data_IF_088156019405
#
_entry.id   IF_088156019405
#
_cell.length_a   1.000
_cell.length_b   1.000
_cell.length_c   1.000
_cell.angle_alpha   90.00
_cell.angle_beta   90.00
_cell.angle_gamma   90.00
#
_symmetry.space_group_name_H-M   'P 1'
#
loop_
_entity.id
_entity.type
_entity.pdbx_description
1 polymer ?
#
# COMPACT_ATOMS: atom_id res chain seq x y z
N UNK A 1 62.02 41.89 47.34
CA UNK A 1 62.54 41.80 45.79
C UNK A 1 61.81 40.83 45.19
N UNK A 2 60.47 40.89 45.16
CA UNK A 2 59.48 39.87 44.31
C UNK A 2 58.16 40.13 43.93
N UNK A 3 57.83 41.32 44.19
CA UNK A 3 56.97 41.79 43.20
C UNK A 3 57.02 42.84 41.49
N UNK A 4 58.41 42.76 41.08
CA UNK A 4 58.57 43.31 39.74
C UNK A 4 58.19 42.27 38.48
N UNK A 5 58.56 40.82 39.21
CA UNK A 5 58.28 40.17 37.85
C UNK A 5 57.11 39.93 37.22
N UNK A 6 56.20 39.71 38.17
CA UNK A 6 54.55 39.69 37.76
C UNK A 6 54.12 40.97 36.70
N UNK A 7 54.59 42.31 37.85
CA UNK A 7 53.54 43.26 37.02
C UNK A 7 54.19 43.26 35.76
N UNK A 8 55.92 42.64 35.30
CA UNK A 8 56.29 42.97 33.80
C UNK A 8 55.60 41.73 32.87
N UNK A 9 55.50 40.65 33.62
CA UNK A 9 54.69 39.33 32.91
C UNK A 9 53.41 39.94 32.43
N UNK A 10 52.59 40.50 33.40
CA UNK A 10 51.21 41.25 33.21
C UNK A 10 50.72 42.03 31.74
N UNK A 11 51.77 42.86 31.75
CA UNK A 11 52.44 44.01 31.02
C UNK A 11 52.66 43.48 29.18
N UNK A 12 53.54 42.74 29.38
CA UNK A 12 53.62 42.12 28.44
C UNK A 12 52.69 40.88 27.32
N UNK A 13 51.83 40.20 28.56
CA UNK A 13 50.51 39.55 27.76
C UNK A 13 49.38 40.28 27.15
N UNK A 14 49.07 41.68 27.68
CA UNK A 14 48.16 42.79 27.73
C UNK A 14 48.90 43.70 26.19
N UNK A 15 50.03 43.82 26.00
CA UNK A 15 50.12 44.36 24.98
C UNK A 15 50.03 43.41 23.63
N UNK A 16 50.28 41.99 24.05
CA UNK A 16 50.50 41.27 22.49
C UNK A 16 49.29 40.65 22.39
N UNK A 17 48.75 40.82 23.45
CA UNK A 17 46.50 40.59 23.35
C UNK A 17 46.06 41.61 22.40
N UNK A 18 46.97 43.05 22.23
CA UNK A 18 46.15 44.22 21.44
C UNK A 18 46.98 43.99 20.42
N UNK A 19 47.81 43.41 19.98
CA UNK A 19 48.49 43.52 18.70
C UNK A 19 48.03 41.89 17.61
N UNK A 20 46.76 41.50 18.50
CA UNK A 20 46.27 40.51 17.47
C UNK A 20 45.16 40.82 16.90
N UNK A 21 44.21 42.33 17.31
CA UNK A 21 42.92 42.64 16.67
C UNK A 21 43.03 43.96 15.72
N UNK A 22 44.30 43.95 14.84
CA UNK A 22 44.22 45.03 13.95
C UNK A 22 45.03 44.53 13.06
N UNK A 23 44.39 43.56 11.93
CA UNK A 23 45.15 43.18 10.86
C UNK A 23 44.14 42.44 9.76
N UNK A 24 43.19 42.77 10.31
CA UNK A 24 41.77 41.99 9.01
C UNK A 24 41.12 42.97 8.67
N UNK A 25 40.88 44.28 8.55
CA UNK A 25 39.84 45.48 7.78
C UNK A 25 41.03 46.15 6.83
N UNK A 26 41.43 45.38 5.71
CA UNK A 26 42.20 45.84 4.75
C UNK A 26 42.45 44.81 3.57
N UNK A 27 41.78 43.72 3.14
CA UNK A 27 41.74 42.72 1.67
C UNK A 27 39.92 43.64 1.25
N UNK A 28 39.43 44.41 1.56
CA UNK A 28 37.93 44.78 1.01
C UNK A 28 38.80 45.09 -0.17
N UNK A 29 38.97 44.40 -1.49
CA UNK A 29 38.50 44.77 -3.18
C UNK A 29 39.78 43.96 -3.72
N UNK A 30 39.08 42.46 -3.87
CA UNK A 30 39.26 41.73 -5.08
C UNK A 30 37.55 40.50 -5.06
N UNK A 31 36.45 40.96 -5.16
CA UNK A 31 35.62 39.69 -5.13
C UNK A 31 35.75 39.63 -6.85
N UNK A 32 36.34 38.78 -7.03
CA UNK A 32 36.19 38.02 -8.34
C UNK A 32 34.71 37.62 -8.40
N UNK A 33 34.41 38.05 -9.55
CA UNK A 33 32.69 37.19 -10.07
C UNK A 33 32.83 36.06 -9.63
N UNK A 34 32.88 35.17 -8.58
CA UNK A 34 32.41 33.79 -8.69
C UNK A 34 31.14 33.85 -9.67
N UNK A 35 31.26 33.09 -10.91
CA UNK A 35 30.25 32.69 -11.53
C UNK A 35 29.81 31.26 -10.47
N UNK A 36 29.02 31.99 -10.05
CA UNK A 36 27.91 31.11 -9.31
C UNK A 36 27.76 30.04 -10.53
N UNK A 37 28.48 28.58 -10.58
CA UNK A 37 27.56 27.36 -11.16
C UNK A 37 26.55 27.31 -10.51
N UNK A 38 25.19 27.96 -11.17
CA UNK A 38 24.13 27.93 -10.35
C UNK A 38 24.26 26.02 -10.32
N UNK A 39 24.55 25.64 -9.39
CA UNK A 39 24.09 24.20 -9.12
C UNK A 39 22.49 24.04 -9.11
N UNK A 40 22.21 23.16 -10.51
CA UNK A 40 20.89 23.49 -10.50
C UNK A 40 19.99 22.94 -9.11
N UNK A 41 19.04 23.51 -8.78
CA UNK A 41 18.44 23.49 -7.64
C UNK A 41 17.60 21.99 -6.99
N UNK A 42 18.66 21.30 -5.97
CA UNK A 42 18.16 20.00 -5.46
C UNK A 42 17.48 20.50 -4.42
N UNK A 43 16.07 21.23 -4.33
CA UNK A 43 14.54 21.10 -3.64
C UNK A 43 13.58 21.38 -4.42
N UNK A 44 13.05 20.75 -4.61
CA UNK A 44 10.80 21.05 -4.21
C UNK A 44 10.78 20.56 -5.30
N UNK A 45 11.18 19.62 -5.98
CA UNK A 45 9.68 19.09 -6.75
C UNK A 45 8.81 18.45 -6.08
N UNK A 46 7.78 19.01 -6.42
CA UNK A 46 6.04 18.29 -5.30
C UNK A 46 6.26 17.05 -6.76
N UNK A 47 6.03 16.05 -5.72
CA UNK A 47 6.14 14.80 -6.55
C UNK A 47 4.57 14.77 -6.82
N UNK A 48 4.06 14.86 -8.04
CA UNK A 48 2.88 14.89 -8.66
C UNK A 48 1.64 13.43 -8.16
N UNK A 49 0.76 13.54 -7.90
CA UNK A 49 0.05 12.44 -6.98
C UNK A 49 -0.04 10.92 -7.49
N UNK A 50 0.30 10.54 -8.99
CA UNK A 50 0.63 9.86 -9.94
C UNK A 50 2.01 8.87 -9.07
N UNK A 51 3.18 10.14 -9.21
CA UNK A 51 4.46 9.80 -8.95
C UNK A 51 4.30 9.14 -7.18
N UNK A 52 3.32 9.90 -6.42
CA UNK A 52 3.43 9.07 -5.07
C UNK A 52 2.60 8.04 -4.95
N UNK A 53 1.60 7.87 -5.91
CA UNK A 53 0.86 6.10 -5.49
C UNK A 53 1.75 5.45 -5.99
N UNK A 54 2.44 5.76 -7.34
CA UNK A 54 3.64 4.78 -8.11
C UNK A 54 4.78 4.10 -6.65
N UNK A 55 4.97 5.21 -5.94
CA UNK A 55 5.91 4.80 -4.65
C UNK A 55 4.71 4.11 -3.66
N UNK A 56 4.20 4.37 -3.53
CA UNK A 56 3.37 3.70 -2.09
C UNK A 56 3.02 2.70 -2.45
N UNK A 57 2.79 2.25 -4.05
CA UNK A 57 2.22 1.12 -4.59
C UNK A 57 3.52 -0.51 -4.39
N UNK A 58 4.63 0.56 -5.11
CA UNK A 58 5.73 -0.32 -4.69
C UNK A 58 6.13 -0.93 -3.26
N UNK A 59 6.25 0.29 -2.30
CA UNK A 59 6.00 -0.14 -0.98
C UNK A 59 5.55 -1.29 -0.38
N UNK A 60 4.00 -1.01 -0.77
CA UNK A 60 3.04 -2.13 -0.46
C UNK A 60 3.46 -3.15 -0.96
N UNK A 61 4.09 -3.57 -2.01
CA UNK A 61 3.84 -4.63 -3.06
C UNK A 61 4.82 -5.81 -1.79
N UNK A 62 3.79 -6.91 -2.30
CA UNK A 62 3.86 -8.20 -1.56
C UNK A 62 2.67 -7.92 -0.37
N UNK A 63 2.53 -6.57 0.31
CA UNK A 63 1.70 -6.39 1.79
C UNK A 63 0.13 -6.95 0.93
N UNK A 64 0.32 -6.43 -0.35
CA UNK A 64 -1.24 -6.72 -0.42
C UNK A 64 -1.24 -6.83 -2.34
N UNK A 65 -1.84 -7.94 -2.50
CA UNK A 65 -2.07 -8.38 -3.88
C UNK A 65 -2.35 -7.03 -4.73
N UNK A 66 -2.33 -7.40 -6.33
CA UNK A 66 -2.28 -6.20 -7.01
C UNK A 66 -3.61 -5.48 -7.16
N UNK A 67 -4.59 -5.74 -6.59
CA UNK A 67 -5.58 -5.08 -6.97
C UNK A 67 -6.45 -5.48 -8.15
N UNK A 68 -7.50 -4.56 -8.11
CA UNK A 68 -8.41 -4.32 -9.19
C UNK A 68 -8.25 -3.12 -10.19
N UNK A 69 -8.54 -2.90 -11.81
CA UNK A 69 -8.69 -1.51 -12.01
C UNK A 69 -9.90 -1.45 -12.09
N UNK A 70 -10.31 0.44 -11.49
CA UNK A 70 -11.43 1.17 -11.97
C UNK A 70 -12.45 0.22 -12.93
N UNK A 71 -12.14 -0.14 -14.05
CA UNK A 71 -13.30 -0.19 -15.27
C UNK A 71 -13.58 -2.11 -15.21
N UNK A 72 -13.00 -2.30 -13.94
CA UNK A 72 -13.20 -3.63 -13.52
C UNK A 72 -13.59 -3.88 -12.18
N UNK A 73 -14.33 -2.21 -11.98
CA UNK A 73 -15.32 -2.92 -10.70
C UNK A 73 -16.57 -3.21 -10.99
N UNK A 74 -17.78 -3.70 -10.67
CA UNK A 74 -18.60 -4.27 -10.39
C UNK A 74 -19.91 -3.06 -10.05
N UNK A 75 -20.55 -2.13 -11.51
CA UNK A 75 -21.20 -1.23 -11.30
C UNK A 75 -20.57 0.04 -11.66
N UNK A 76 -19.03 -0.22 -12.41
CA UNK A 76 -17.98 1.13 -11.94
C UNK A 76 -18.67 2.15 -12.03
N UNK A 77 -20.01 2.89 -12.75
CA UNK A 77 -20.72 3.95 -12.90
C UNK A 77 -21.33 4.38 -11.46
N UNK A 78 -21.83 3.46 -10.57
CA UNK A 78 -22.46 3.81 -9.42
C UNK A 78 -21.56 5.02 -8.89
N UNK A 79 -22.66 5.56 -7.81
CA UNK A 79 -21.92 6.44 -6.84
C UNK A 79 -20.67 5.73 -6.18
N UNK A 80 -21.00 4.16 -5.55
CA UNK A 80 -19.99 3.85 -4.34
C UNK A 80 -18.93 3.26 -4.96
N UNK A 81 -19.08 2.95 -6.42
CA UNK A 81 -17.89 2.38 -7.07
C UNK A 81 -17.01 4.13 -7.68
N UNK A 82 -17.15 5.29 -8.06
CA UNK A 82 -17.18 6.58 -8.34
C UNK A 82 -15.98 7.13 -7.14
N UNK A 83 -16.91 6.58 -5.55
CA UNK A 83 -15.82 6.84 -4.08
C UNK A 83 -14.95 6.27 -4.00
N UNK A 84 -15.36 4.78 -3.94
CA UNK A 84 -14.27 3.85 -4.00
C UNK A 84 -12.76 4.53 -5.05
N UNK A 85 -13.19 4.62 -6.46
CA UNK A 85 -11.81 5.11 -7.45
C UNK A 85 -11.37 6.32 -6.79
N UNK A 86 -12.41 7.66 -6.75
CA UNK A 86 -11.51 8.79 -5.78
C UNK A 86 -10.25 8.76 -4.99
N UNK A 87 -11.09 7.66 -3.53
CA UNK A 87 -10.82 7.88 -2.44
C UNK A 87 -9.68 6.58 -2.14
N UNK A 88 -9.89 5.84 -2.61
CA UNK A 88 -9.30 3.92 -2.58
C UNK A 88 -7.90 3.93 -3.37
N UNK A 89 -7.78 4.64 -5.02
CA UNK A 89 -6.76 4.61 -5.44
C UNK A 89 -5.53 5.57 -5.06
N UNK A 90 -6.14 6.56 -4.45
CA UNK A 90 -4.76 7.56 -4.17
C UNK A 90 -3.39 6.98 -4.03
N UNK A 91 -3.14 5.67 -3.54
CA UNK A 91 -2.02 5.50 -2.68
C UNK A 91 -1.22 3.66 -3.44
N UNK A 92 -2.51 3.33 -3.90
CA UNK A 92 -2.34 1.70 -4.32
C UNK A 92 -3.70 1.50 -5.23
N UNK A 93 -3.82 0.41 -5.79
CA UNK A 93 -4.62 -0.04 -6.47
C UNK A 93 -5.85 -0.75 -6.09
N UNK A 94 -6.84 -0.33 -6.03
CA UNK A 94 -8.47 -0.96 -5.85
C UNK A 94 -8.53 -2.40 -4.97
N UNK A 95 -9.14 -2.20 -4.11
CA UNK A 95 -9.24 -3.67 -3.51
C UNK A 95 -10.55 -4.28 -4.20
N UNK A 96 -10.42 -5.60 -4.92
CA UNK A 96 -12.01 -6.04 -5.64
C UNK A 96 -12.96 -6.64 -4.54
N UNK A 97 -14.13 -6.18 -4.45
CA UNK A 97 -15.29 -6.47 -3.95
C UNK A 97 -15.56 -7.74 -3.21
N UNK A 98 -14.99 -8.77 -4.36
CA UNK A 98 -14.95 -10.20 -4.32
C UNK A 98 -13.90 -10.59 -3.39
N UNK A 99 -13.20 -9.86 -2.50
CA UNK A 99 -12.09 -10.36 -1.60
C UNK A 99 -12.17 -10.46 -0.79
N UNK A 100 -13.22 -9.85 -0.16
CA UNK A 100 -14.13 -10.08 1.17
C UNK A 100 -15.61 -10.28 1.24
N UNK A 101 -16.15 -11.09 2.81
CA UNK A 101 -17.33 -11.58 2.52
C UNK A 101 -18.15 -9.61 2.73
N UNK A 102 -19.51 -9.84 2.70
CA UNK A 102 -20.04 -8.58 3.00
C UNK A 102 -20.40 -8.40 4.66
N UNK A 103 -20.33 -9.02 5.65
CA UNK A 103 -19.93 -9.12 7.06
C UNK A 103 -18.46 -8.61 7.36
N UNK A 104 -17.61 -8.71 6.61
CA UNK A 104 -16.31 -8.45 7.10
C UNK A 104 -15.73 -6.86 6.54
N UNK A 105 -16.47 -6.31 5.05
CA UNK A 105 -16.18 -4.98 4.88
C UNK A 105 -16.04 -3.88 5.94
N UNK A 106 -17.16 -3.65 6.45
CA UNK A 106 -17.12 -2.92 7.15
C UNK A 106 -15.82 -2.68 8.30
N UNK A 107 -15.25 -3.90 8.70
CA UNK A 107 -14.09 -3.89 9.76
C UNK A 107 -13.12 -3.60 8.23
N UNK A 108 -12.97 -4.41 7.66
CA UNK A 108 -11.80 -3.84 6.43
C UNK A 108 -11.50 -2.38 6.04
N UNK A 109 -13.20 -1.91 5.57
CA UNK A 109 -12.84 -0.41 5.37
C UNK A 109 -12.32 0.56 6.38
N UNK A 110 -13.20 0.03 7.70
CA UNK A 110 -12.58 1.16 8.48
C UNK A 110 -10.76 1.26 8.91
N UNK A 111 -10.52 0.11 8.98
CA UNK A 111 -8.94 0.30 8.98
C UNK A 111 -8.49 0.97 7.82
N UNK A 112 -8.98 0.77 6.92
CA UNK A 112 -8.45 1.55 5.54
C UNK A 112 -8.82 3.10 5.71
N UNK A 113 -9.84 3.55 6.33
CA UNK A 113 -10.51 4.75 6.46
C UNK A 113 -9.61 5.82 7.79
N UNK A 114 -9.22 4.71 8.41
CA UNK A 114 -8.64 5.56 9.90
C UNK A 114 -6.55 5.75 9.30
N UNK A 115 -6.35 4.39 8.38
CA UNK A 115 -5.31 4.63 8.06
C UNK A 115 -4.64 6.07 6.69
N UNK A 116 -5.63 6.54 5.79
CA UNK A 116 -6.03 7.49 4.95
C UNK A 116 -6.10 8.57 5.90
N UNK A 117 -6.82 8.58 7.10
CA UNK A 117 -7.01 9.50 8.05
C UNK A 117 -5.34 10.22 8.84
N UNK A 118 -4.96 9.17 9.11
CA UNK A 118 -3.18 9.36 9.50
C UNK A 118 -2.29 10.04 8.27
N UNK A 119 -2.70 9.38 6.49
CA UNK A 119 -1.61 9.92 5.92
C UNK A 119 -2.47 11.59 5.58
N UNK A 120 -3.67 11.61 5.60
CA UNK A 120 -4.25 12.81 5.46
C UNK A 120 -3.62 13.97 5.61
N UNK A 121 -3.01 14.01 7.11
CA UNK A 121 -2.22 15.09 7.69
C UNK A 121 -0.39 15.36 6.93
N UNK A 122 0.12 13.82 6.92
CA UNK A 122 1.32 13.99 6.13
C UNK A 122 1.76 14.19 4.58
N UNK A 123 0.52 13.46 3.76
CA UNK A 123 1.04 13.04 2.69
C UNK A 123 -0.28 13.55 1.75
N UNK A 124 -1.30 14.76 2.42
CA UNK A 124 -2.60 15.60 1.59
C UNK A 124 -3.50 13.91 0.80
N UNK A 125 -3.42 13.04 1.55
CA UNK A 125 -4.30 12.06 0.94
C UNK A 125 -5.87 12.88 1.36
N UNK A 126 -7.01 12.53 0.42
CA UNK A 126 -8.13 12.69 0.78
C UNK A 126 -9.23 11.98 1.21
N UNK A 127 -9.25 12.89 2.15
CA UNK A 127 -10.57 11.81 3.03
C UNK A 127 -12.13 11.69 2.59
N UNK A 128 -12.54 10.46 2.44
CA UNK A 128 -14.06 10.47 2.19
C UNK A 128 -14.80 10.65 3.64
N UNK A 129 -15.92 11.84 3.45
CA UNK A 129 -16.65 11.98 4.27
C UNK A 129 -17.52 11.09 5.05
N UNK A 130 -18.26 11.01 6.12
CA UNK A 130 -19.17 10.10 7.00
C UNK A 130 -19.95 9.81 6.18
N UNK A 131 -21.07 10.28 5.33
CA UNK A 131 -21.47 9.78 4.30
C UNK A 131 -21.16 9.23 2.92
N UNK A 132 -19.62 9.20 2.71
CA UNK A 132 -19.43 8.89 1.53
C UNK A 132 -18.96 7.58 2.00
N UNK A 133 -18.38 7.27 3.05
CA UNK A 133 -17.91 6.03 3.79
C UNK A 133 -19.01 4.86 4.08
N UNK A 134 -19.90 5.51 3.85
CA UNK A 134 -21.46 4.42 4.50
C UNK A 134 -22.08 4.35 2.87
N UNK A 135 -21.90 4.96 1.92
CA UNK A 135 -21.68 5.06 0.48
C UNK A 135 -20.79 3.69 -0.17
N UNK A 136 -19.62 3.86 0.00
CA UNK A 136 -18.63 2.74 -0.09
C UNK A 136 -18.46 1.82 0.56
N UNK A 137 -19.09 1.50 2.09
CA UNK A 137 -19.54 0.23 2.25
C UNK A 137 -20.24 -0.21 1.69
N UNK A 138 -21.31 0.30 1.41
CA UNK A 138 -23.02 -0.25 0.93
C UNK A 138 -22.44 -1.12 -0.19
N UNK A 139 -21.93 -0.18 -1.34
CA UNK A 139 -21.37 -0.81 -2.52
C UNK A 139 -20.24 -2.16 -2.38
N UNK A 140 -19.46 -2.12 -1.49
CA UNK A 140 -18.49 -3.32 -1.02
C UNK A 140 -19.67 -4.40 -0.76
N UNK A 141 -20.17 -4.17 0.63
CA UNK A 141 -20.75 -5.40 0.60
C UNK A 141 -21.75 -5.90 -0.30
N UNK A 142 -22.95 -4.79 -1.19
CA UNK A 142 -23.65 -5.35 -1.79
C UNK A 142 -23.05 -6.09 -3.11
N UNK A 143 -21.06 -5.82 -3.51
CA UNK A 143 -20.58 -7.00 -4.54
C UNK A 143 -19.54 -7.63 -4.34
N UNK A 144 -19.91 -8.14 -2.77
CA UNK A 144 -19.33 -9.22 -1.68
C UNK A 144 -18.66 -10.35 -2.11
N UNK A 145 -17.88 -10.90 -1.91
CA UNK A 145 -17.92 -12.12 -2.08
C UNK A 145 -18.69 -13.37 -1.51
N UNK A 146 -19.31 -13.85 -2.09
CA UNK A 146 -20.35 -15.24 -1.57
C UNK A 146 -19.40 -15.96 -1.23
N UNK A 147 -19.09 -16.60 -0.35
CA UNK A 147 -18.48 -17.65 0.73
C UNK A 147 -19.11 -18.60 1.01
N UNK A 148 -18.09 -19.91 1.35
CA UNK A 148 -19.03 -21.43 1.53
C UNK A 148 -18.11 -21.29 3.10
N UNK A 149 -18.90 -21.57 4.12
CA UNK A 149 -18.18 -22.20 5.08
C UNK A 149 -17.45 -23.78 5.38
N UNK A 150 -16.13 -23.66 5.59
CA UNK A 150 -15.62 -24.96 5.61
C UNK A 150 -16.30 -26.22 5.68
N UNK A 151 -17.18 -26.14 6.52
CA UNK A 151 -18.23 -27.51 7.10
C UNK A 151 -19.63 -27.69 5.95
N UNK A 152 -19.47 -27.02 5.20
CA UNK A 152 -20.79 -26.76 4.07
C UNK A 152 -19.98 -27.02 2.58
N UNK A 153 -18.75 -27.43 2.83
CA UNK A 153 -18.22 -28.08 1.56
C UNK A 153 -18.76 -28.74 0.57
N UNK A 154 -18.68 -29.23 -0.83
CA UNK A 154 -19.44 -30.58 -0.98
C UNK A 154 -18.13 -31.42 -0.62
N UNK A 155 -18.35 -32.94 -0.68
CA UNK A 155 -17.29 -33.61 -0.63
C UNK A 155 -15.87 -33.55 0.81
N UNK A 156 -16.26 -32.33 2.07
CA UNK A 156 -15.62 -32.22 2.73
C UNK A 156 -14.45 -32.95 3.03
N UNK A 157 -14.32 -34.02 3.12
CA UNK A 157 -13.20 -34.98 3.21
C UNK A 157 -12.46 -35.52 1.80
N UNK A 158 -13.05 -35.12 1.42
CA UNK A 158 -12.13 -35.06 -0.12
C UNK A 158 -10.66 -34.50 -0.28
N UNK A 159 -9.56 -34.99 -0.75
CA UNK A 159 -8.43 -34.38 -0.66
C UNK A 159 -8.63 -33.13 -0.90
N UNK A 160 -9.29 -32.95 -2.17
CA UNK A 160 -9.61 -31.53 -3.03
C UNK A 160 -10.42 -30.66 -2.15
N UNK A 161 -11.20 -30.34 -1.28
CA UNK A 161 -11.74 -29.94 -0.36
C UNK A 161 -10.75 -29.96 1.30
N UNK A 162 -10.32 -30.85 1.30
CA UNK A 162 -9.03 -30.70 2.31
C UNK A 162 -7.53 -29.20 1.47
N UNK A 163 -7.30 -29.68 0.73
CA UNK A 163 -6.47 -29.01 0.30
C UNK A 163 -6.84 -27.21 0.07
N UNK A 164 -8.31 -27.36 -1.01
CA UNK A 164 -8.53 -26.22 -0.53
C UNK A 164 -8.79 -25.31 0.53
N UNK A 165 -9.02 -25.48 1.31
CA UNK A 165 -9.52 -25.41 2.83
C UNK A 165 -7.90 -24.31 3.06
N UNK A 166 -7.12 -25.79 3.46
CA UNK A 166 -5.98 -25.00 4.07
C UNK A 166 -5.55 -23.93 3.49
N UNK A 167 -4.94 -23.91 2.31
CA UNK A 167 -4.46 -23.20 1.22
C UNK A 167 -5.16 -22.01 0.80
N UNK A 168 -6.67 -22.17 0.65
CA UNK A 168 -7.66 -20.88 0.37
C UNK A 168 -8.03 -19.77 1.19
N UNK A 169 -8.43 -20.72 2.01
CA UNK A 169 -8.69 -19.77 3.62
C UNK A 169 -7.66 -18.87 4.27
N UNK A 170 -6.08 -18.98 3.88
CA UNK A 170 -5.09 -18.10 4.28
C UNK A 170 -4.86 -16.66 4.73
N UNK A 171 -6.18 -15.89 4.10
CA UNK A 171 -6.12 -14.51 4.00
C UNK A 171 -8.00 -14.12 3.76
N UNK A 172 -8.53 -15.01 3.66
CA UNK A 172 -9.93 -14.21 3.23
C UNK A 172 -10.81 -15.89 3.45
N UNK A 173 -12.29 -15.47 3.55
CA UNK A 173 -13.18 -16.51 3.65
C UNK A 173 -13.16 -17.56 1.87
N UNK A 174 -13.04 -18.77 2.46
CA UNK A 174 -13.16 -19.48 1.22
C UNK A 174 -14.72 -19.18 0.01
N UNK A 175 -14.11 -19.13 -1.12
CA UNK A 175 -15.29 -18.55 -2.52
C UNK A 175 -16.26 -19.97 -2.24
N UNK A 176 -17.63 -19.72 -2.35
CA UNK A 176 -18.26 -20.83 -3.14
C UNK A 176 -17.83 -21.41 -3.89
N UNK A 177 -17.70 -22.98 -4.35
CA UNK A 177 -17.47 -23.59 -5.47
C UNK A 177 -18.04 -23.10 -6.19
N UNK A 178 -19.36 -22.76 -6.17
CA UNK A 178 -20.83 -22.57 -7.28
C UNK A 178 -20.45 -20.85 -8.01
N UNK A 179 -19.50 -20.09 -7.30
CA UNK A 179 -19.25 -18.87 -7.88
C UNK A 179 -18.50 -18.48 -9.03
N UNK A 180 -17.86 -19.78 -9.58
CA UNK A 180 -17.35 -19.92 -11.29
C UNK A 180 -17.89 -21.20 -11.73
N UNK A 181 -17.69 -20.92 -13.34
CA UNK A 181 -18.06 -22.26 -13.94
C UNK A 181 -16.90 -22.96 -13.97
N UNK A 182 -16.92 -24.35 -14.75
CA UNK A 182 -16.13 -25.46 -14.33
C UNK A 182 -14.76 -25.01 -15.34
N UNK A 183 -15.13 -24.48 -16.39
CA UNK A 183 -13.99 -23.53 -17.62
C UNK A 183 -13.22 -22.08 -16.73
N UNK A 184 -13.84 -21.51 -16.06
CA UNK A 184 -13.20 -20.40 -15.48
C UNK A 184 -12.51 -20.39 -13.77
N UNK A 185 -12.58 -21.64 -13.32
CA UNK A 185 -11.89 -22.32 -12.12
C UNK A 185 -10.32 -22.09 -12.39
N UNK A 186 -10.14 -22.69 -13.28
CA UNK A 186 -8.19 -22.97 -13.43
C UNK A 186 -7.55 -21.39 -13.60
N UNK A 187 -8.20 -20.43 -14.49
CA UNK A 187 -7.61 -18.79 -14.22
C UNK A 187 -8.01 -18.18 -13.10
N UNK A 188 -9.01 -18.18 -12.03
CA UNK A 188 -9.36 -18.15 -10.73
C UNK A 188 -8.19 -18.72 -10.08
N UNK A 189 -7.65 -20.01 -9.87
CA UNK A 189 -6.94 -20.76 -9.10
C UNK A 189 -5.35 -20.00 -9.42
N UNK A 190 -4.79 -19.88 -11.07
CA UNK A 190 -4.00 -19.50 -10.93
C UNK A 190 -4.02 -18.18 -10.86
N UNK A 191 -4.69 -17.28 -10.78
CA UNK A 191 -4.67 -15.78 -10.20
C UNK A 191 -4.16 -15.98 -8.81
N UNK A 192 -5.39 -16.30 -8.52
CA UNK A 192 -5.04 -16.65 -6.58
C UNK A 192 -3.52 -16.83 -6.45
N UNK A 193 -2.89 -18.10 -7.00
CA UNK A 193 -1.69 -18.86 -6.29
C UNK A 193 -0.58 -17.26 -6.80
N UNK A 194 -0.76 -17.05 -7.76
CA UNK A 194 0.07 -15.74 -8.60
C UNK A 194 -0.21 -14.67 -7.14
N UNK A 195 -0.97 -14.38 -6.59
CA UNK A 195 -1.30 -13.26 -5.67
C UNK A 195 -0.48 -13.54 -4.85
N UNK A 196 -1.12 -14.80 -4.17
CA UNK A 196 -0.18 -15.55 -2.71
C UNK A 196 1.35 -15.85 -3.02
N UNK A 197 1.50 -16.14 -4.01
CA UNK A 197 3.21 -15.93 -4.35
C UNK A 197 3.62 -14.49 -3.93
N UNK A 198 3.13 -13.84 -4.53
CA UNK A 198 3.76 -12.17 -4.26
C UNK A 198 3.59 -11.55 -2.78
N UNK A 199 2.81 -12.29 -2.33
CA UNK A 199 2.72 -11.44 -0.89
C UNK A 199 3.40 -13.00 -0.18
N UNK A 200 4.05 -13.88 -0.58
CA UNK A 200 5.50 -14.46 0.21
C UNK A 200 4.40 -15.32 1.48
N UNK A 201 3.24 -16.04 0.47
CA UNK A 201 2.17 -17.12 0.97
C UNK A 201 2.59 -18.19 0.76
N UNK A 202 2.31 -19.33 1.93
CA UNK A 202 2.63 -20.70 1.55
C UNK A 202 1.27 -20.70 -0.46
N UNK A 203 1.96 -21.25 -1.36
CA UNK A 203 1.23 -21.71 -2.50
C UNK A 203 1.33 -23.24 -2.20
N UNK A 204 0.34 -23.60 -3.18
CA UNK A 204 0.04 -24.76 -4.08
C UNK A 204 1.31 -25.46 -4.64
N UNK A 205 1.78 -26.50 -4.79
CA UNK A 205 2.45 -27.12 -5.44
C UNK A 205 1.74 -27.76 -7.07
N UNK A 206 2.48 -28.05 -8.43
CA UNK A 206 1.54 -28.27 -9.29
C UNK A 206 0.47 -29.16 -8.98
N UNK A 207 1.08 -30.68 -8.53
CA UNK A 207 -0.34 -31.83 -8.17
C UNK A 207 -1.53 -30.90 -7.33
N UNK A 208 -1.00 -30.49 -6.01
CA UNK A 208 -1.92 -30.12 -5.21
C UNK A 208 -2.96 -28.82 -5.90
N UNK A 209 -2.50 -28.16 -6.84
CA UNK A 209 -3.14 -27.42 -7.41
C UNK A 209 -3.85 -28.48 -8.71
N UNK A 210 -3.63 -28.89 -9.44
CA UNK A 210 -4.62 -29.76 -10.30
C UNK A 210 -5.52 -30.35 -9.37
N UNK A 211 -5.56 -30.51 -7.91
CA UNK A 211 -6.38 -31.57 -7.40
C UNK A 211 -7.34 -30.27 -6.88
N UNK A 212 -6.97 -29.20 -6.35
CA UNK A 212 -8.10 -28.07 -5.97
C UNK A 212 -9.05 -27.97 -7.28
N UNK A 213 -7.73 -27.92 -8.22
CA UNK A 213 -8.54 -27.28 -9.66
C UNK A 213 -9.89 -28.33 -9.89
N UNK A 214 -9.58 -28.96 -10.02
CA UNK A 214 -9.89 -30.56 -10.08
C UNK A 214 -11.45 -30.42 -9.17
N UNK A 215 -11.43 -30.15 -8.24
CA UNK A 215 -12.12 -30.24 -6.98
C UNK A 215 -13.19 -29.38 -7.21
N UNK A 216 -12.78 -27.58 -7.59
CA UNK A 216 -13.71 -26.79 -7.54
C UNK A 216 -14.61 -26.96 -9.06
N UNK A 217 -13.52 -27.44 -9.96
CA UNK A 217 -14.27 -27.19 -11.39
C UNK A 217 -15.42 -28.61 -11.31
N UNK A 218 -15.66 -29.65 -10.50
CA UNK A 218 -16.49 -30.80 -10.47
C UNK A 218 -17.78 -30.30 -9.58
N UNK A 219 -17.42 -29.02 -8.95
CA UNK A 219 -18.62 -28.58 -7.73
C UNK A 219 -18.71 -27.47 -7.98
N UNK A 220 -18.72 -26.91 -9.33
CA UNK A 220 -18.96 -25.66 -10.36
C UNK A 220 -20.06 -25.48 -10.25
N UNK A 221 -20.44 -24.11 -10.56
CA UNK A 221 -21.87 -23.83 -11.17
C UNK A 221 -21.98 -24.95 -12.74
N UNK A 222 -23.43 -25.23 -12.55
CA UNK A 222 -23.63 -25.68 -13.86
C UNK A 222 -23.78 -24.65 -14.69
N UNK A 223 -23.46 -25.23 -15.91
CA UNK A 223 -24.10 -24.23 -17.36
C UNK A 223 -25.57 -25.05 -17.23
N UNK A 224 -26.41 -23.61 -17.63
CA UNK A 224 -27.63 -23.98 -17.43
C UNK A 224 -27.84 -24.33 -18.92
N UNK A 225 -27.59 -25.33 -19.66
CA UNK A 225 -28.13 -26.18 -20.91
C UNK A 225 -29.30 -25.18 -21.58
N UNK A 226 -28.38 -24.45 -22.28
CA UNK A 226 -29.85 -23.97 -23.20
C UNK A 226 -30.69 -25.03 -24.37
#
# INVERSE_FOLDING_TARGET
MRNNRLFIIAVVLIALGLLGLITTTWFGSYRQPQRIIQMPGMMGGMMNRGEMKDMMQRMMSGMLPPGIKPENLPDPDSRGAKLLIQHCNQCHNLPSPKMHTAGEWPAIADRMFARMSIMSNMMGIENPSSEEQLLMISYLKAHALKSVSPGMLPSPESKGAILFKEICSQCHALPDPELHSAGEWPKVIERMMSNMQSMGRRTSTEDERNVITNYLSAHAKRSSAQ
#
